data_IF_431853956703
#
_entry.id   IF_431853956703
#
_cell.length_a   1.000
_cell.length_b   1.000
_cell.length_c   1.000
_cell.angle_alpha   90.00
_cell.angle_beta   90.00
_cell.angle_gamma   90.00
#
_symmetry.space_group_name_H-M   'P 1'
#
loop_
_entity.id
_entity.type
_entity.pdbx_description
1 polymer ?
#
# COMPACT_ATOMS: atom_id res chain seq x y z
N UNK A 1 -53.88 50.71 -44.84
CA UNK A 1 -54.91 50.99 -44.63
C UNK A 1 -54.46 50.02 -42.99
N UNK A 2 -54.44 50.42 -41.63
CA UNK A 2 -55.55 51.00 -40.88
C UNK A 2 -56.38 49.28 -40.76
N UNK A 3 -56.54 48.99 -39.40
CA UNK A 3 -56.29 49.71 -37.87
C UNK A 3 -56.28 48.66 -37.21
N UNK A 4 -55.65 48.30 -35.82
CA UNK A 4 -56.52 48.50 -34.37
C UNK A 4 -57.16 47.54 -33.93
N UNK A 5 -57.47 46.91 -33.11
CA UNK A 5 -56.41 46.75 -31.28
C UNK A 5 -57.08 46.43 -30.46
N UNK A 6 -56.72 46.05 -29.70
CA UNK A 6 -57.50 44.71 -28.72
C UNK A 6 -56.40 44.22 -27.34
N UNK A 7 -56.69 45.04 -26.37
CA UNK A 7 -55.48 44.08 -25.21
C UNK A 7 -56.60 43.76 -24.00
N UNK A 8 -56.67 42.42 -23.72
CA UNK A 8 -56.77 42.25 -22.52
C UNK A 8 -55.63 41.22 -21.90
N UNK A 9 -56.35 41.42 -20.49
CA UNK A 9 -55.04 41.04 -19.53
C UNK A 9 -55.31 39.67 -18.70
N UNK A 10 -53.93 39.11 -18.61
CA UNK A 10 -53.85 38.21 -17.10
C UNK A 10 -54.41 36.70 -17.17
N UNK A 11 -53.55 35.76 -17.37
CA UNK A 11 -53.53 35.03 -15.85
C UNK A 11 -52.10 34.27 -15.90
N UNK A 12 -51.51 34.56 -14.75
CA UNK A 12 -50.25 33.78 -14.42
C UNK A 12 -50.59 32.36 -13.98
N UNK A 13 -49.62 31.45 -14.56
CA UNK A 13 -49.41 30.30 -13.96
C UNK A 13 -47.95 29.70 -14.11
N UNK A 14 -47.65 30.36 -12.84
CA UNK A 14 -45.54 29.92 -12.76
C UNK A 14 -45.76 28.54 -12.26
N UNK A 15 -45.15 27.70 -13.44
CA UNK A 15 -45.18 26.14 -12.92
C UNK A 15 -43.35 26.45 -12.79
N UNK A 16 -43.44 26.26 -11.76
CA UNK A 16 -41.85 25.83 -10.80
C UNK A 16 -41.46 24.67 -11.29
N UNK A 17 -40.98 24.63 -12.09
CA UNK A 17 -40.15 23.58 -12.23
C UNK A 17 -39.08 23.09 -11.24
N UNK A 18 -38.90 23.14 -9.90
CA UNK A 18 -37.60 22.13 -9.50
C UNK A 18 -36.92 21.60 -9.95
N UNK A 19 -35.97 21.29 -10.72
CA UNK A 19 -34.71 20.63 -11.14
C UNK A 19 -34.02 20.21 -10.05
N UNK A 20 -34.25 19.08 -9.14
CA UNK A 20 -33.13 18.46 -8.66
C UNK A 20 -32.12 18.43 -8.69
N UNK A 21 -31.33 19.29 -9.06
CA UNK A 21 -30.17 18.55 -9.59
C UNK A 21 -29.27 18.16 -8.36
N UNK A 22 -29.18 16.51 -8.57
CA UNK A 22 -28.70 15.60 -8.06
C UNK A 22 -26.92 16.03 -7.80
N UNK A 23 -26.78 17.20 -6.87
CA UNK A 23 -25.18 17.13 -6.75
C UNK A 23 -24.62 15.91 -6.45
N UNK A 24 -24.04 15.13 -7.48
CA UNK A 24 -23.30 14.11 -7.49
C UNK A 24 -21.79 14.74 -7.14
N UNK A 25 -21.47 14.40 -6.15
CA UNK A 25 -20.37 14.79 -4.80
C UNK A 25 -19.03 14.31 -5.75
N UNK A 26 -19.03 15.27 -6.83
CA UNK A 26 -17.60 14.57 -7.10
C UNK A 26 -16.51 14.16 -5.41
N UNK A 27 -16.12 13.28 -5.25
CA UNK A 27 -14.35 12.69 -4.66
C UNK A 27 -14.01 12.85 -5.93
N UNK A 28 -12.99 14.36 -5.49
CA UNK A 28 -11.60 14.86 -6.20
C UNK A 28 -11.13 13.17 -5.87
N UNK A 29 -10.79 12.07 -6.44
CA UNK A 29 -10.29 11.56 -6.92
C UNK A 29 -8.40 12.12 -6.47
N UNK A 30 -8.42 12.37 -5.73
CA UNK A 30 -6.86 13.34 -5.08
C UNK A 30 -5.99 12.65 -4.97
N UNK A 31 -5.04 12.32 -5.94
CA UNK A 31 -4.14 11.32 -6.25
C UNK A 31 -3.31 11.04 -4.91
N UNK A 32 -3.51 10.06 -4.24
CA UNK A 32 -3.20 9.79 -2.77
C UNK A 32 -1.43 9.76 -3.38
N UNK A 33 -0.88 10.37 -2.15
CA UNK A 33 0.75 10.32 -2.64
C UNK A 33 1.62 8.87 -2.87
N UNK A 34 2.87 9.68 -3.74
CA UNK A 34 3.57 8.09 -3.87
C UNK A 34 4.17 7.74 -2.82
N UNK A 35 4.68 6.02 -2.46
CA UNK A 35 5.16 5.97 -1.46
C UNK A 35 6.84 6.56 -1.02
N UNK A 36 6.44 7.09 0.08
CA UNK A 36 7.35 8.31 0.15
C UNK A 36 8.74 7.52 0.17
N UNK A 37 9.41 6.41 0.75
CA UNK A 37 10.73 5.54 0.54
C UNK A 37 10.44 3.94 1.07
N UNK A 38 11.21 3.49 -0.34
CA UNK A 38 11.23 2.08 -0.47
C UNK A 38 12.78 1.83 0.07
N UNK A 39 13.27 0.84 1.11
CA UNK A 39 14.70 0.40 1.62
C UNK A 39 14.55 -0.84 0.78
N UNK A 40 15.62 -1.29 0.09
CA UNK A 40 15.59 -3.13 -0.49
C UNK A 40 16.91 -3.47 0.04
N UNK A 41 17.53 -4.38 0.69
CA UNK A 41 18.10 -5.15 0.39
C UNK A 41 18.59 -6.65 -0.34
N UNK A 42 19.28 -6.45 -1.59
CA UNK A 42 19.56 -7.82 -2.37
C UNK A 42 20.24 -8.56 -1.93
N UNK A 43 20.42 -9.27 -2.56
CA UNK A 43 21.72 -10.31 -2.93
C UNK A 43 22.43 -9.62 -3.94
N UNK A 44 23.73 -9.81 -3.36
CA UNK A 44 25.40 -9.34 -4.36
C UNK A 44 25.24 -9.23 -5.75
N UNK A 45 24.67 -10.48 -6.33
CA UNK A 45 24.58 -10.61 -7.78
C UNK A 45 23.82 -9.89 -8.19
N UNK A 46 23.16 -8.85 -7.53
CA UNK A 46 22.07 -7.57 -8.78
C UNK A 46 22.95 -6.43 -8.19
N UNK A 47 24.21 -6.54 -7.92
CA UNK A 47 24.85 -4.83 -7.79
C UNK A 47 24.84 -5.00 -8.99
N UNK A 48 25.42 -5.11 -9.90
CA UNK A 48 25.15 -4.56 -11.60
C UNK A 48 24.15 -4.00 -12.00
N UNK A 49 22.99 -4.79 -11.38
CA UNK A 49 21.57 -4.54 -12.56
C UNK A 49 21.07 -3.40 -11.97
N UNK A 50 21.60 -2.56 -10.95
CA UNK A 50 20.93 -1.54 -10.26
C UNK A 50 20.14 -0.25 -11.41
N UNK A 51 20.42 0.11 -12.71
CA UNK A 51 19.47 0.81 -13.40
C UNK A 51 18.17 -0.19 -13.87
N UNK A 52 18.23 -1.35 -14.11
CA UNK A 52 17.47 -2.11 -14.57
C UNK A 52 16.59 -2.52 -13.19
N UNK A 53 16.62 -2.64 -12.39
CA UNK A 53 15.89 -2.57 -10.90
C UNK A 53 15.12 -1.22 -10.81
N UNK A 54 16.28 -0.34 -10.94
CA UNK A 54 15.28 1.08 -10.78
C UNK A 54 14.50 1.51 -11.29
N UNK A 55 14.46 0.98 -12.61
CA UNK A 55 13.35 1.05 -13.74
C UNK A 55 11.78 0.36 -13.22
N UNK A 56 11.82 -1.06 -12.67
CA UNK A 56 11.04 -1.65 -12.32
C UNK A 56 10.13 -1.04 -11.54
N UNK A 57 11.50 -0.96 -10.13
CA UNK A 57 10.57 -0.11 -8.93
C UNK A 57 9.48 1.03 -9.21
N UNK A 58 10.20 2.12 -10.04
CA UNK A 58 9.80 3.33 -10.99
C UNK A 58 8.20 2.87 -11.69
N UNK A 59 8.46 1.42 -12.17
CA UNK A 59 7.14 1.11 -13.32
C UNK A 59 6.04 0.47 -12.24
N UNK A 60 6.51 0.32 -10.88
CA UNK A 60 5.69 -0.20 -10.24
C UNK A 60 5.01 0.89 -9.04
N UNK A 61 5.39 1.97 -9.38
CA UNK A 61 4.94 3.52 -8.50
C UNK A 61 5.74 3.86 -7.24
N UNK A 62 7.26 2.86 -7.23
CA UNK A 62 8.18 3.03 -5.80
C UNK A 62 9.58 4.27 -6.50
N UNK A 63 9.57 5.54 -6.77
CA UNK A 63 10.47 6.27 -7.25
C UNK A 63 11.22 6.44 -6.42
N UNK A 64 11.09 6.27 -5.13
CA UNK A 64 12.16 6.52 -4.20
C UNK A 64 12.55 5.29 -3.68
N UNK A 65 13.46 4.55 -4.18
CA UNK A 65 14.03 3.15 -4.04
C UNK A 65 15.52 3.72 -3.19
N UNK A 66 15.63 2.85 -2.80
CA UNK A 66 17.25 2.82 -1.87
C UNK A 66 17.76 1.31 -2.08
N UNK A 67 18.58 0.66 -2.91
CA UNK A 67 19.25 -0.15 -3.15
C UNK A 67 20.16 -0.41 -1.72
N UNK A 68 20.57 -1.46 -1.19
CA UNK A 68 21.66 -1.73 -0.57
C UNK A 68 22.01 -3.35 -1.00
N UNK A 69 23.13 -4.04 -0.80
CA UNK A 69 23.22 -5.48 -1.26
C UNK A 69 24.23 -6.06 -0.24
N UNK A 70 23.61 -6.99 0.17
CA UNK A 70 23.94 -8.03 0.96
C UNK A 70 25.45 -8.27 0.94
N UNK A 71 26.48 -8.23 2.14
CA UNK A 71 28.17 -8.75 1.77
C UNK A 71 28.19 -9.84 2.13
N UNK A 72 27.11 -10.76 2.89
CA UNK A 72 27.60 -12.65 2.51
C UNK A 72 26.11 -12.72 2.67
N UNK A 73 25.86 -14.13 2.08
CA UNK A 73 24.58 -15.08 2.09
C UNK A 73 23.46 -14.36 1.46
N UNK A 74 22.43 -14.78 1.78
CA UNK A 74 21.25 -14.20 1.09
C UNK A 74 21.01 -12.96 2.41
N UNK A 75 19.84 -12.12 1.56
CA UNK A 75 19.47 -11.34 2.81
C UNK A 75 18.13 -11.86 3.30
N UNK A 76 17.61 -11.55 4.51
CA UNK A 76 16.67 -12.14 5.38
C UNK A 76 15.14 -12.23 4.27
N UNK A 77 14.29 -13.20 4.73
CA UNK A 77 12.93 -12.97 3.77
C UNK A 77 11.53 -12.30 4.49
N UNK A 78 12.05 -11.28 4.99
CA UNK A 78 11.41 -10.36 5.71
C UNK A 78 11.07 -8.80 5.13
N UNK A 79 9.61 -8.30 5.26
CA UNK A 79 8.76 -7.36 4.80
C UNK A 79 8.38 -6.43 5.45
N UNK A 80 8.41 -5.21 5.76
CA UNK A 80 8.28 -4.36 6.69
C UNK A 80 7.09 -2.81 5.71
N UNK A 81 6.07 -2.30 6.29
CA UNK A 81 5.81 -1.20 5.79
C UNK A 81 4.38 -1.20 6.44
N UNK A 82 4.32 0.87 6.07
CA UNK A 82 3.85 2.12 6.77
C UNK A 82 2.24 1.56 6.54
N UNK A 83 1.52 2.44 7.99
CA UNK A 83 0.60 1.92 8.33
C UNK A 83 -0.59 3.07 6.53
N UNK A 84 -0.33 3.87 6.44
CA UNK A 84 -0.72 4.48 4.34
C UNK A 84 0.00 4.57 3.69
N UNK A 85 0.50 3.25 3.22
CA UNK A 85 1.32 2.57 2.11
C UNK A 85 -0.38 2.12 1.32
N UNK A 86 -0.52 2.40 -0.07
CA UNK A 86 -1.59 1.90 -0.86
C UNK A 86 -1.80 0.55 -0.66
N UNK A 87 -3.20 -0.22 -1.10
CA UNK A 87 -2.60 -1.32 -1.04
C UNK A 87 -2.01 -1.61 -2.44
N UNK A 88 -2.24 -1.54 -3.52
CA UNK A 88 -1.82 -1.47 -4.38
C UNK A 88 -0.16 -1.48 -4.96
N UNK A 89 0.52 -0.96 -3.89
CA UNK A 89 1.92 -0.49 -3.82
C UNK A 89 2.35 -0.99 -2.85
N UNK A 90 1.66 -2.11 -1.30
CA UNK A 90 1.90 -2.59 -0.36
C UNK A 90 2.67 -4.52 -1.70
N UNK A 91 1.13 -4.41 -2.45
CA UNK A 91 0.99 -6.00 -3.35
C UNK A 91 2.77 -5.62 -4.22
N UNK A 92 2.44 -4.75 -4.71
CA UNK A 92 3.56 -4.07 -5.94
C UNK A 92 5.13 -4.79 -5.14
N UNK A 93 4.98 -4.42 -3.54
CA UNK A 93 6.49 -4.60 -2.61
C UNK A 93 6.36 -5.82 -2.59
N UNK A 94 5.73 -6.61 -2.06
CA UNK A 94 5.27 -7.86 -1.70
C UNK A 94 5.99 -8.86 -3.20
N UNK A 95 5.42 -8.49 -4.16
CA UNK A 95 5.76 -8.95 -5.61
C UNK A 95 7.54 -8.92 -5.91
N UNK A 96 7.86 -7.64 -6.00
CA UNK A 96 8.90 -7.12 -6.09
C UNK A 96 10.07 -8.06 -4.99
N UNK A 97 9.61 -8.24 -3.53
CA UNK A 97 10.08 -9.18 -2.65
C UNK A 97 10.37 -10.81 -3.32
N UNK A 98 9.13 -11.27 -3.22
CA UNK A 98 8.98 -12.72 -3.86
C UNK A 98 9.95 -12.70 -4.93
N UNK A 99 10.40 -11.96 -6.02
CA UNK A 99 10.99 -12.05 -7.25
C UNK A 99 12.60 -12.24 -6.74
N UNK A 100 13.21 -11.10 -5.52
CA UNK A 100 14.37 -10.94 -5.51
C UNK A 100 14.87 -11.58 -3.85
N UNK A 101 14.39 -11.80 -3.45
CA UNK A 101 15.04 -12.27 -1.91
C UNK A 101 14.26 -13.93 -1.49
N UNK A 102 13.81 -14.43 -2.97
CA UNK A 102 13.86 -15.76 -2.32
C UNK A 102 12.43 -15.98 -1.75
N UNK A 103 11.83 -15.55 -1.50
CA UNK A 103 10.41 -15.29 -1.01
C UNK A 103 9.98 -14.28 0.18
N UNK A 104 8.98 -14.72 0.96
CA UNK A 104 8.67 -13.71 2.09
C UNK A 104 8.24 -14.73 3.24
N UNK A 105 8.89 -15.08 4.21
CA UNK A 105 8.60 -15.91 5.71
C UNK A 105 8.43 -15.01 6.78
N UNK A 106 7.91 -13.66 6.84
CA UNK A 106 8.35 -12.99 8.00
C UNK A 106 7.74 -11.46 7.97
N UNK A 107 6.71 -10.79 8.26
CA UNK A 107 6.20 -9.60 8.22
C UNK A 107 6.57 -8.79 9.77
N UNK A 108 6.85 -7.36 9.37
CA UNK A 108 6.98 -6.62 10.16
C UNK A 108 6.04 -5.85 10.51
N UNK A 109 5.53 -5.41 12.23
CA UNK A 109 4.33 -4.75 12.19
C UNK A 109 4.38 -3.21 11.61
N UNK A 110 3.57 -2.94 11.18
CA UNK A 110 3.05 -1.20 11.08
C UNK A 110 3.75 -0.11 11.30
N UNK A 111 3.58 -0.30 12.61
CA UNK A 111 4.33 0.54 13.82
C UNK A 111 5.37 1.19 14.01
N UNK A 112 6.40 0.09 13.42
CA UNK A 112 7.96 -0.06 13.24
C UNK A 112 8.28 1.40 12.10
N UNK A 113 7.43 1.81 11.45
CA UNK A 113 7.80 2.25 9.72
C UNK A 113 7.13 3.52 10.01
N UNK A 114 7.60 5.01 9.40
CA UNK A 114 6.93 5.96 8.80
C UNK A 114 5.73 5.51 7.73
N UNK A 115 4.62 6.53 7.49
CA UNK A 115 3.30 5.98 7.26
C UNK A 115 3.30 5.28 6.50
N UNK A 116 4.91 5.77 5.35
CA UNK A 116 4.29 5.78 4.06
C UNK A 116 5.79 4.89 3.12
N UNK A 117 6.22 4.57 4.28
CA UNK A 117 7.45 3.71 3.94
C UNK A 117 7.47 1.95 3.93
N UNK A 118 8.25 1.64 3.23
CA UNK A 118 8.08 -0.06 3.02
C UNK A 118 9.80 -0.36 2.98
N UNK A 119 10.10 -1.52 3.81
CA UNK A 119 11.33 -2.13 3.99
C UNK A 119 10.91 -3.93 3.13
N UNK A 120 12.29 -4.08 2.71
CA UNK A 120 12.32 -5.26 2.29
C UNK A 120 13.45 -5.84 2.57
N UNK A 121 13.77 -7.03 3.12
CA UNK A 121 14.67 -7.61 3.65
C UNK A 121 15.76 -7.19 4.57
N UNK A 122 15.44 -6.22 5.64
CA UNK A 122 16.26 -5.44 6.59
C UNK A 122 16.73 -6.35 7.73
N UNK A 123 18.12 -6.35 7.66
CA UNK A 123 18.68 -7.22 9.10
C UNK A 123 18.85 -6.42 9.98
N UNK A 124 17.61 -5.29 9.85
CA UNK A 124 17.51 -4.11 11.52
C UNK A 124 16.92 -4.72 13.03
N UNK A 125 16.14 -6.01 12.19
CA UNK A 125 15.02 -5.90 13.65
C UNK A 125 15.49 -7.56 14.25
N UNK A 126 15.32 -7.42 15.14
CA UNK A 126 15.13 -8.63 16.19
C UNK A 126 13.96 -9.53 16.25
N UNK A 127 14.59 -10.92 16.80
CA UNK A 127 12.64 -11.80 16.50
C UNK A 127 11.64 -11.16 17.69
N UNK A 128 12.04 -10.28 18.05
CA UNK A 128 10.59 -9.44 18.92
C UNK A 128 9.56 -9.19 18.30
N UNK A 129 9.97 -8.43 16.84
CA UNK A 129 8.99 -7.49 16.03
C UNK A 129 8.93 -8.63 14.98
N UNK A 130 9.42 -10.22 14.55
CA UNK A 130 9.64 -10.51 13.46
C UNK A 130 8.23 -11.54 13.68
N UNK A 131 7.38 -11.28 12.54
CA UNK A 131 6.09 -12.53 12.36
C UNK A 131 6.14 -13.46 11.50
N UNK A 132 6.47 -14.60 11.92
CA UNK A 132 6.22 -15.66 10.72
C UNK A 132 5.22 -15.61 9.98
N UNK A 133 4.84 -15.84 8.39
CA UNK A 133 3.62 -15.78 7.78
C UNK A 133 3.56 -17.02 6.95
N UNK A 134 2.33 -17.65 6.90
CA UNK A 134 2.50 -18.58 6.18
C UNK A 134 2.03 -18.38 4.14
N UNK A 135 1.86 -19.27 3.42
CA UNK A 135 1.88 -18.88 2.23
C UNK A 135 0.86 -18.70 1.81
N UNK A 136 -0.42 -19.31 3.04
CA UNK A 136 -2.23 -19.34 2.27
C UNK A 136 -2.07 -17.27 2.78
N UNK A 137 -1.56 -17.12 4.39
CA UNK A 137 -1.94 -15.78 4.79
C UNK A 137 -1.32 -14.40 3.71
N UNK A 138 0.13 -15.41 3.10
CA UNK A 138 0.48 -14.06 2.28
C UNK A 138 -0.42 -13.99 0.66
N UNK A 139 -0.72 -14.86 0.50
CA UNK A 139 -2.07 -15.43 -0.79
C UNK A 139 -2.86 -14.53 -0.66
N UNK A 140 -3.74 -14.21 0.35
CA UNK A 140 -4.94 -13.27 1.09
C UNK A 140 -4.30 -11.55 1.36
N UNK A 141 -2.87 -11.33 1.50
CA UNK A 141 -2.53 -10.15 1.36
C UNK A 141 -2.12 -9.79 -0.26
N UNK A 142 -2.26 -10.54 -1.32
CA UNK A 142 -2.15 -10.63 -3.02
C UNK A 142 -3.59 -10.38 -3.26
N UNK A 143 -5.00 -10.55 -2.81
CA UNK A 143 -6.33 -10.85 -3.45
C UNK A 143 -6.51 -9.47 -2.99
N UNK A 144 -5.93 -8.79 -5.04
CA UNK A 144 -6.88 -7.78 -5.08
C UNK A 144 -7.99 -7.19 -5.26
N UNK A 145 -9.09 -7.81 -4.69
CA UNK A 145 -10.21 -7.48 -3.73
C UNK A 145 -10.13 -6.66 -2.55
N UNK A 146 -9.13 -6.81 -1.96
CA UNK A 146 -9.08 -5.66 -0.56
C UNK A 146 -8.83 -4.26 -1.39
N UNK A 147 -9.63 -3.52 -0.35
CA UNK A 147 -9.28 -2.23 -0.26
C UNK A 147 -7.89 -1.96 0.69
N UNK A 148 -7.86 -0.58 1.09
CA UNK A 148 -6.10 -0.37 1.48
C UNK A 148 -7.00 -0.04 3.06
N UNK A 149 -7.45 -0.35 3.39
CA UNK A 149 -7.83 -0.78 4.62
C UNK A 149 -8.21 -1.82 5.47
N UNK A 150 -8.91 -2.42 4.41
CA UNK A 150 -9.21 -3.83 4.73
C UNK A 150 -7.50 -4.71 4.54
N UNK A 151 -6.92 -3.94 3.56
CA UNK A 151 -5.46 -4.75 3.18
C UNK A 151 -4.51 -4.31 4.70
N UNK A 152 -4.65 -3.42 5.23
CA UNK A 152 -3.97 -3.07 6.55
C UNK A 152 -5.08 -3.62 7.50
N UNK A 153 -6.02 -3.87 7.77
CA UNK A 153 -6.34 -4.63 8.57
C UNK A 153 -6.72 -6.10 8.73
N UNK A 154 -6.16 -6.60 7.75
CA UNK A 154 -5.32 -8.35 7.01
C UNK A 154 -4.04 -8.06 8.04
N UNK A 155 -3.27 -7.15 7.28
CA UNK A 155 -1.24 -7.17 7.98
C UNK A 155 -1.53 -6.62 9.74
N UNK A 156 -2.20 -6.14 10.05
CA UNK A 156 -2.19 -5.80 11.26
C UNK A 156 -2.65 -7.04 12.28
N UNK A 157 -4.09 -7.42 11.54
CA UNK A 157 -3.86 -9.06 12.64
C UNK A 157 -3.02 -9.80 12.85
N UNK A 158 -2.13 -10.32 11.19
CA UNK A 158 -1.12 -10.77 11.34
C UNK A 158 -0.02 -10.82 11.78
N UNK A 159 0.38 -9.71 12.23
CA UNK A 159 1.47 -8.92 12.78
C UNK A 159 1.03 -8.70 14.23
N UNK A 160 -0.07 -8.97 14.94
CA UNK A 160 -0.31 -8.63 16.41
C UNK A 160 -0.66 -10.27 17.22
N UNK A 161 -0.07 -11.32 16.85
CA UNK A 161 -0.16 -12.19 17.26
C UNK A 161 0.84 -12.32 18.15
N UNK A 162 0.58 -12.51 19.45
CA UNK A 162 1.90 -12.54 20.49
C UNK A 162 2.84 -13.56 19.76
N UNK A 163 4.15 -13.24 19.23
CA UNK A 163 5.09 -14.18 19.32
C UNK A 163 5.60 -14.95 20.29
N UNK A 164 5.66 -16.24 20.10
CA UNK A 164 5.82 -17.36 21.47
C UNK A 164 7.77 -16.78 21.38
N UNK A 165 8.27 -16.30 22.35
CA UNK A 165 9.64 -15.91 22.13
C UNK A 165 10.36 -17.30 21.71
N UNK A 166 11.11 -17.71 21.22
CA UNK A 166 12.05 -18.25 20.34
C UNK A 166 13.10 -18.36 21.48
N UNK A 167 12.82 -18.63 22.42
CA UNK A 167 14.07 -18.34 23.44
C UNK A 167 15.60 -19.18 23.46
N UNK A 168 16.86 -18.44 23.44
CA UNK A 168 17.77 -18.38 24.26
C UNK A 168 17.99 -18.09 25.66
N UNK A 169 16.80 -17.66 26.05
CA UNK A 169 16.72 -17.43 27.56
C UNK A 169 15.61 -18.15 28.14
N UNK A 170 15.40 -19.39 28.21
CA UNK A 170 13.95 -19.78 28.76
C UNK A 170 14.37 -19.87 29.91
N UNK A 171 13.96 -18.66 31.20
CA UNK A 171 13.50 -18.85 32.44
C UNK A 171 12.82 -19.83 32.51
N UNK A 172 13.06 -21.01 33.03
CA UNK A 172 12.70 -22.27 33.54
C UNK A 172 13.05 -23.39 33.66
N UNK A 173 14.37 -24.03 33.40
CA UNK A 173 15.46 -25.10 33.86
C UNK A 173 15.32 -25.45 35.12
#
# INVERSE_FOLDING_TARGET
MMRLSGTIIAITMAVSASMAGAVAGWAEDTPMPPVSRIEVVLASQYKHQVEALTEEFVQAGMPNVHFQFARYGQPPQNIGMGRAVPADKAREAIRLALKYNLGIGILLPERLFPPRFVTIASSNFDDTVEYPILKEDLARLLDTSLSTEQFHELYGKLTSVPLKPAGRYCAGC
#
